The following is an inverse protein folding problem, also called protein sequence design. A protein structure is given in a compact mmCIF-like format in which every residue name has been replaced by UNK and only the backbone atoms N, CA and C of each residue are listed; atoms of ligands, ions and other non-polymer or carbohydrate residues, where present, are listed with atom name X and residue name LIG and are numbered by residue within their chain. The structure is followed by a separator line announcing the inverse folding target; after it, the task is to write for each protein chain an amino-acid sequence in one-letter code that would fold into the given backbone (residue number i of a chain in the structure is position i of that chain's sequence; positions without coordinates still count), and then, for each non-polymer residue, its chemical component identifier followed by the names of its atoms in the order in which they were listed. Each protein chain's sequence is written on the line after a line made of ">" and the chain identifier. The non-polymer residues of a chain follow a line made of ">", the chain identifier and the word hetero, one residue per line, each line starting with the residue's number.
data_IF_333863593354
#
_entry.id   IF_333863593354
#
_cell.length_a   1.000
_cell.length_b   1.000
_cell.length_c   1.000
_cell.angle_alpha   90.00
_cell.angle_beta   90.00
_cell.angle_gamma   90.00
#
_symmetry.space_group_name_H-M   'P 1'
#
loop_
_entity.id
_entity.type
_entity.pdbx_description
1 polymer ?
#
# COMPACT_ATOMS: atom_id res chain seq x y z
N UNK A 1 -45.34 52.55 10.88
CA UNK A 1 -44.20 52.81 10.69
C UNK A 1 -43.30 52.19 11.89
N UNK A 2 -42.09 51.66 11.39
CA UNK A 2 -41.17 51.06 12.65
C UNK A 2 -41.19 49.95 13.33
N UNK A 3 -40.19 48.76 13.42
CA UNK A 3 -39.90 47.95 14.38
C UNK A 3 -39.27 48.57 15.45
N UNK A 4 -39.16 47.56 16.61
CA UNK A 4 -37.91 47.11 17.01
C UNK A 4 -38.05 46.06 17.77
N UNK A 5 -38.15 45.02 17.81
CA UNK A 5 -38.03 43.53 18.79
C UNK A 5 -36.83 43.93 19.65
N UNK A 6 -36.68 43.49 20.91
CA UNK A 6 -35.81 43.64 22.23
C UNK A 6 -35.07 42.58 21.76
N UNK A 7 -33.72 42.20 21.42
CA UNK A 7 -32.63 41.38 21.31
C UNK A 7 -32.70 40.45 22.58
N UNK A 8 -33.52 39.44 22.28
CA UNK A 8 -33.00 38.25 23.48
C UNK A 8 -31.72 37.76 23.16
N UNK A 9 -30.69 38.42 23.91
CA UNK A 9 -29.12 38.13 23.85
C UNK A 9 -29.08 36.58 25.02
N UNK A 10 -28.99 35.85 24.16
CA UNK A 10 -28.77 34.46 24.42
C UNK A 10 -27.30 34.49 25.23
N UNK A 11 -27.74 34.28 26.51
CA UNK A 11 -26.55 34.37 27.03
C UNK A 11 -25.68 32.81 26.76
N UNK A 12 -24.37 33.31 26.01
CA UNK A 12 -23.18 32.26 25.55
C UNK A 12 -22.54 32.01 27.35
N UNK A 13 -23.11 30.66 27.21
CA UNK A 13 -22.97 29.84 28.19
C UNK A 13 -21.05 29.57 28.15
N UNK A 14 -20.24 30.36 28.88
CA UNK A 14 -18.79 29.95 28.53
C UNK A 14 -18.45 28.77 29.23
N UNK A 15 -17.66 27.74 27.96
CA UNK A 15 -17.42 26.46 27.36
C UNK A 15 -16.54 25.83 28.73
N UNK A 16 -17.14 25.02 29.77
CA UNK A 16 -16.21 24.60 30.54
C UNK A 16 -15.17 23.74 30.23
N UNK A 17 -14.09 24.20 30.23
CA UNK A 17 -12.87 24.00 29.98
C UNK A 17 -12.64 22.89 30.75
N UNK A 18 -12.76 21.40 30.29
CA UNK A 18 -12.00 20.18 31.01
C UNK A 18 -11.03 20.25 30.55
N UNK A 19 -9.82 20.16 31.66
CA UNK A 19 -8.36 19.74 31.14
C UNK A 19 -8.41 18.07 30.73
N UNK A 20 -8.62 17.33 29.90
CA UNK A 20 -8.48 16.29 29.74
C UNK A 20 -6.68 15.97 29.33
N UNK A 21 -6.46 14.94 30.54
CA UNK A 21 -5.14 14.71 30.12
C UNK A 21 -4.76 14.45 29.20
N UNK A 22 -3.95 14.64 28.43
CA UNK A 22 -3.02 14.62 27.27
C UNK A 22 -3.06 13.43 27.02
N UNK A 23 -3.72 12.18 26.78
CA UNK A 23 -3.16 10.97 26.88
C UNK A 23 -2.13 10.45 25.65
N UNK A 24 -1.99 11.50 24.91
CA UNK A 24 -0.95 10.77 23.23
C UNK A 24 0.52 11.58 23.60
N UNK A 25 0.83 12.41 24.52
CA UNK A 25 2.43 13.02 24.26
C UNK A 25 2.55 12.49 25.48
N UNK A 26 4.06 11.80 25.32
CA UNK A 26 4.67 11.43 26.65
C UNK A 26 5.09 12.58 27.52
N UNK A 27 4.78 12.38 28.67
CA UNK A 27 5.20 13.97 29.71
C UNK A 27 6.51 14.44 29.23
N UNK A 28 7.20 13.90 28.83
CA UNK A 28 9.00 14.03 28.30
C UNK A 28 8.75 15.45 27.31
N UNK A 29 7.69 15.22 26.43
CA UNK A 29 7.57 16.10 25.53
C UNK A 29 6.41 16.96 25.68
N UNK A 30 5.86 17.46 26.49
CA UNK A 30 4.92 18.42 27.05
C UNK A 30 5.18 19.77 27.52
N UNK A 31 6.52 19.77 27.42
CA UNK A 31 7.03 20.53 28.41
C UNK A 31 7.67 21.88 27.41
N UNK A 32 7.49 22.30 26.18
CA UNK A 32 7.37 23.46 25.62
C UNK A 32 6.48 22.70 24.15
N UNK A 33 6.03 23.89 23.72
CA UNK A 33 5.28 24.16 22.66
C UNK A 33 5.83 23.97 21.60
N UNK A 34 6.77 24.05 21.28
CA UNK A 34 7.43 23.40 19.85
C UNK A 34 7.64 22.30 19.56
N UNK A 35 7.91 21.66 20.42
CA UNK A 35 8.02 19.77 20.37
C UNK A 35 6.89 19.57 19.83
N UNK A 36 5.74 19.90 21.59
CA UNK A 36 3.90 19.60 21.04
C UNK A 36 3.88 19.70 19.39
N UNK A 37 4.10 20.90 18.91
CA UNK A 37 3.91 20.99 17.20
C UNK A 37 4.66 20.42 16.42
N UNK A 38 6.20 20.02 16.98
CA UNK A 38 6.94 18.86 15.65
C UNK A 38 6.40 17.28 15.83
N UNK A 39 5.78 16.59 17.27
CA UNK A 39 5.27 15.96 17.03
C UNK A 39 3.91 16.09 16.38
N UNK A 40 3.45 17.24 16.49
CA UNK A 40 1.82 16.87 15.60
C UNK A 40 1.68 16.77 14.37
N UNK A 41 2.87 17.91 13.42
CA UNK A 41 3.12 17.86 12.07
C UNK A 41 3.76 16.49 11.99
N UNK A 42 4.73 15.58 12.55
CA UNK A 42 5.16 14.40 12.17
C UNK A 42 4.17 13.43 12.06
N UNK A 43 3.11 13.11 12.99
CA UNK A 43 2.06 12.38 12.91
C UNK A 43 1.00 12.76 12.30
N UNK A 44 0.61 13.96 11.94
CA UNK A 44 -0.62 14.20 11.57
C UNK A 44 -0.60 14.20 9.93
N UNK A 45 0.53 14.71 9.12
CA UNK A 45 0.96 14.46 8.08
C UNK A 45 1.62 13.49 7.81
N UNK A 46 3.04 13.11 8.66
CA UNK A 46 3.16 11.11 7.93
C UNK A 46 1.86 10.42 8.40
N UNK A 47 1.32 10.28 9.39
CA UNK A 47 -0.07 9.75 9.05
C UNK A 47 -0.73 9.67 8.14
N UNK A 48 -1.39 10.91 7.96
CA UNK A 48 -2.19 11.32 6.83
C UNK A 48 -1.85 10.62 5.12
N UNK A 49 -0.71 10.82 5.31
CA UNK A 49 0.41 10.20 4.15
C UNK A 49 0.21 8.37 3.75
N UNK A 50 0.43 8.50 4.90
CA UNK A 50 0.43 6.67 5.11
C UNK A 50 -1.30 6.15 5.06
N UNK A 51 -2.23 6.78 5.49
CA UNK A 51 -3.34 6.70 5.00
C UNK A 51 -3.48 6.43 3.44
N UNK A 52 -3.42 7.63 3.17
CA UNK A 52 -3.42 8.04 1.62
C UNK A 52 -2.84 6.93 0.36
N UNK A 53 -1.30 6.37 0.57
CA UNK A 53 -0.80 5.71 0.37
C UNK A 53 -1.42 4.05 0.85
N UNK A 54 -2.17 3.82 1.77
CA UNK A 54 -2.86 2.33 2.26
C UNK A 54 -4.01 2.35 1.40
N UNK A 55 -5.19 3.26 0.92
CA UNK A 55 -6.24 3.27 0.40
C UNK A 55 -6.11 3.67 -0.78
N UNK A 56 -4.68 3.82 -1.63
CA UNK A 56 -5.00 3.36 -2.97
C UNK A 56 -4.37 1.87 -3.39
N UNK A 57 -3.00 1.29 -2.21
CA UNK A 57 -2.35 -0.14 -2.62
C UNK A 57 -3.51 -0.99 -2.15
N UNK A 58 -4.31 -1.27 -0.77
CA UNK A 58 -5.24 -2.46 -0.63
C UNK A 58 -6.06 -2.46 -1.82
N UNK A 59 -6.74 -1.63 -2.58
CA UNK A 59 -7.83 -1.98 -3.35
C UNK A 59 -6.83 -2.82 -4.49
N UNK A 60 -5.66 -2.07 -5.25
CA UNK A 60 -5.12 -2.80 -6.28
C UNK A 60 -4.36 -3.92 -6.03
N UNK A 61 -3.92 -4.37 -4.90
CA UNK A 61 -3.08 -5.31 -4.03
C UNK A 61 -4.16 -6.62 -3.62
N UNK A 62 -5.52 -6.12 -3.83
CA UNK A 62 -6.84 -6.78 -3.43
C UNK A 62 -7.29 -7.80 -5.06
N UNK A 63 -7.54 -6.52 -5.88
CA UNK A 63 -7.36 -6.99 -7.29
C UNK A 63 -6.47 -7.72 -8.18
N UNK A 64 -5.37 -7.93 -7.83
CA UNK A 64 -4.23 -8.46 -8.23
C UNK A 64 -4.42 -9.85 -7.73
N UNK A 65 -4.70 -10.04 -6.95
CA UNK A 65 -4.86 -11.27 -5.82
C UNK A 65 -6.27 -11.95 -6.36
N UNK A 66 -7.01 -11.32 -6.65
CA UNK A 66 -8.10 -11.61 -7.22
C UNK A 66 -8.12 -12.28 -8.69
N UNK A 67 -7.58 -11.26 -9.27
CA UNK A 67 -6.79 -11.77 -10.87
C UNK A 67 -6.23 -12.96 -10.58
N UNK A 68 -5.05 -13.06 -10.02
CA UNK A 68 -4.51 -14.65 -9.88
C UNK A 68 -5.28 -15.43 -9.66
N UNK A 69 -6.71 -15.29 -8.61
CA UNK A 69 -7.03 -16.41 -8.29
C UNK A 69 -8.05 -17.11 -9.46
N UNK A 70 -8.77 -15.69 -10.38
CA UNK A 70 -8.98 -16.48 -11.30
C UNK A 70 -8.66 -17.18 -12.63
N UNK A 71 -7.67 -17.18 -12.55
CA UNK A 71 -6.42 -17.64 -13.43
C UNK A 71 -6.45 -19.07 -13.28
N UNK A 72 -6.86 -19.91 -11.98
CA UNK A 72 -7.17 -21.10 -11.70
C UNK A 72 -7.49 -22.18 -12.59
N UNK A 73 -8.58 -22.25 -13.37
CA UNK A 73 -8.48 -23.02 -14.53
C UNK A 73 -8.60 -22.31 -16.05
N UNK A 74 -7.78 -21.35 -15.89
CA UNK A 74 -7.99 -20.31 -17.01
C UNK A 74 -6.32 -21.06 -18.36
N UNK A 75 -6.84 -21.78 -18.96
CA UNK A 75 -6.59 -22.52 -19.90
C UNK A 75 -5.61 -24.00 -19.63
N UNK A 76 -5.82 -25.13 -20.34
CA UNK A 76 -5.31 -26.16 -19.71
C UNK A 76 -3.81 -26.02 -19.14
N UNK A 77 -3.14 -26.93 -18.40
CA UNK A 77 -2.21 -27.33 -18.44
C UNK A 77 -1.35 -28.31 -19.31
N UNK A 78 -0.45 -28.14 -19.57
CA UNK A 78 0.40 -29.40 -20.05
C UNK A 78 1.01 -30.42 -19.44
N UNK A 79 0.87 -30.15 -18.22
CA UNK A 79 0.62 -31.43 -17.28
C UNK A 79 2.39 -31.62 -17.00
N UNK A 80 2.65 -33.09 -16.11
CA UNK A 80 3.52 -33.40 -15.47
C UNK A 80 3.89 -33.53 -13.94
N UNK A 81 4.64 -33.27 -13.89
CA UNK A 81 5.59 -33.01 -12.44
C UNK A 81 5.40 -31.55 -11.76
N UNK A 82 4.91 -31.38 -10.38
CA UNK A 82 4.81 -30.01 -9.88
C UNK A 82 5.66 -29.10 -9.77
N UNK A 83 5.77 -28.04 -9.87
CA UNK A 83 6.67 -27.22 -9.04
C UNK A 83 7.37 -27.45 -7.87
N UNK A 84 5.85 -27.37 -6.78
CA UNK A 84 5.96 -27.80 -5.38
C UNK A 84 6.12 -25.83 -4.75
N UNK A 85 5.92 -24.78 -5.46
CA UNK A 85 5.50 -23.38 -4.92
C UNK A 85 4.76 -23.96 -3.69
N UNK A 86 5.60 -22.72 -2.82
CA UNK A 86 4.89 -22.93 -1.39
C UNK A 86 3.36 -22.41 -0.74
N UNK A 87 2.81 -22.82 -0.56
CA UNK A 87 1.74 -22.30 0.04
C UNK A 87 1.40 -20.88 0.09
N UNK A 88 2.77 -20.27 1.08
CA UNK A 88 2.70 -18.82 1.22
C UNK A 88 2.74 -17.52 0.03
N UNK A 89 2.78 -18.23 -1.38
CA UNK A 89 2.70 -17.36 -2.27
C UNK A 89 1.50 -17.23 -2.75
N UNK A 90 0.42 -18.06 -1.97
CA UNK A 90 -1.16 -17.61 -2.46
C UNK A 90 -1.74 -18.05 -3.62
N UNK A 91 -0.88 -18.46 -4.71
CA UNK A 91 -1.47 -19.53 -5.89
C UNK A 91 -2.72 -19.87 -5.96
N UNK A 92 -3.86 -20.40 -6.64
CA UNK A 92 -4.42 -20.89 -6.75
C UNK A 92 -4.81 -22.63 -6.79
N UNK A 93 -3.14 -22.77 -7.11
CA UNK A 93 -2.93 -24.14 -7.50
C UNK A 93 -1.27 -24.11 -7.65
N UNK A 94 -0.47 -25.21 -7.58
CA UNK A 94 0.67 -25.40 -7.93
C UNK A 94 0.92 -25.44 -9.52
N UNK A 95 1.73 -24.68 -10.15
CA UNK A 95 2.42 -24.72 -11.51
C UNK A 95 2.81 -26.27 -11.94
N UNK A 96 2.63 -26.35 -12.86
CA UNK A 96 3.70 -27.60 -13.88
C UNK A 96 5.11 -26.98 -14.23
N UNK A 97 6.05 -28.39 -13.99
CA UNK A 97 7.21 -27.61 -14.74
C UNK A 97 7.13 -27.80 -16.40
N UNK A 98 6.44 -28.67 -16.97
CA UNK A 98 6.43 -28.10 -18.53
C UNK A 98 5.49 -26.82 -18.83
N UNK A 99 5.24 -26.44 -18.27
CA UNK A 99 4.59 -25.16 -18.21
C UNK A 99 5.08 -24.29 -18.27
N UNK A 100 5.76 -23.96 -16.62
CA UNK A 100 7.36 -23.32 -16.30
C UNK A 100 8.68 -23.40 -17.84
N UNK A 101 8.74 -24.63 -17.72
CA UNK A 101 9.52 -24.41 -19.02
C UNK A 101 9.27 -23.79 -20.42
N UNK A 102 8.26 -23.78 -20.70
CA UNK A 102 7.59 -23.05 -22.04
C UNK A 102 7.89 -22.01 -21.73
N UNK A 103 7.38 -21.05 -20.69
CA UNK A 103 7.73 -19.64 -20.70
C UNK A 103 9.32 -19.80 -20.29
N UNK A 104 10.23 -20.26 -19.59
CA UNK A 104 11.59 -19.82 -19.53
C UNK A 104 12.13 -20.32 -21.46
N UNK A 105 11.96 -20.67 -22.01
CA UNK A 105 12.68 -21.03 -23.11
C UNK A 105 11.82 -20.51 -24.25
N UNK A 106 11.05 -19.11 -23.84
CA UNK A 106 10.69 -18.20 -25.01
C UNK A 106 11.97 -18.10 -26.08
N UNK A 107 11.88 -17.60 -27.04
CA UNK A 107 12.52 -17.08 -27.73
C UNK A 107 12.95 -16.16 -28.07
N UNK A 108 11.78 -14.78 -27.64
CA UNK A 108 12.22 -13.68 -27.49
C UNK A 108 12.84 -13.20 -26.12
N UNK A 109 13.51 -12.22 -26.98
CA UNK A 109 14.45 -11.45 -25.55
C UNK A 109 13.58 -10.59 -24.76
N UNK A 110 14.09 -10.10 -23.47
CA UNK A 110 13.29 -8.85 -22.92
C UNK A 110 13.19 -7.78 -23.60
N UNK A 111 14.35 -7.45 -24.02
CA UNK A 111 14.59 -6.78 -25.11
C UNK A 111 13.44 -6.25 -26.08
N UNK A 112 13.24 -7.25 -27.09
CA UNK A 112 12.20 -7.42 -27.59
C UNK A 112 10.95 -7.57 -27.20
N UNK A 113 10.83 -8.00 -25.83
CA UNK A 113 9.49 -8.02 -25.54
C UNK A 113 8.86 -6.32 -25.22
N UNK A 114 9.50 -5.69 -24.41
CA UNK A 114 9.82 -4.58 -24.62
C UNK A 114 9.44 -3.76 -25.40
N UNK A 115 10.67 -4.03 -26.70
CA UNK A 115 10.22 -2.82 -27.62
C UNK A 115 8.76 -3.20 -28.42
N UNK A 116 8.26 -4.29 -28.65
CA UNK A 116 7.45 -4.99 -29.31
C UNK A 116 6.18 -5.40 -28.33
N UNK A 117 6.07 -4.79 -27.49
CA UNK A 117 4.56 -5.20 -26.55
C UNK A 117 4.24 -3.80 -26.11
N UNK A 118 2.73 -4.14 -25.57
CA UNK A 118 1.69 -2.74 -24.67
C UNK A 118 3.11 -2.08 -24.01
N UNK A 119 2.54 -0.62 -24.45
CA UNK A 119 2.80 0.13 -23.51
C UNK A 119 1.57 1.49 -22.62
N UNK A 120 1.51 0.13 -21.59
CA UNK A 120 0.45 0.90 -20.73
C UNK A 120 0.71 2.27 -19.80
N UNK A 121 2.18 2.20 -19.44
CA UNK A 121 2.29 3.36 -18.44
C UNK A 121 3.80 3.82 -18.60
N UNK A 122 4.02 4.54 -17.80
CA UNK A 122 5.31 5.77 -18.00
C UNK A 122 6.20 5.19 -17.92
N UNK A 123 6.43 3.87 -17.23
CA UNK A 123 7.54 3.25 -16.95
C UNK A 123 8.01 2.16 -17.88
N UNK A 124 7.19 1.67 -18.68
CA UNK A 124 6.98 0.88 -20.26
C UNK A 124 7.66 1.98 -20.88
N UNK A 125 6.94 3.30 -21.05
CA UNK A 125 7.43 4.07 -22.50
C UNK A 125 9.05 4.71 -22.04
N UNK A 126 9.40 3.79 -20.59
CA UNK A 126 10.65 4.51 -20.41
C UNK A 126 11.25 2.88 -20.33
N UNK A 127 11.15 2.15 -21.08
CA UNK A 127 11.98 0.86 -21.52
C UNK A 127 11.90 -0.39 -20.51
N UNK A 128 11.07 -0.39 -19.72
CA UNK A 128 10.36 -1.63 -18.66
C UNK A 128 10.11 -2.35 -19.30
N UNK A 129 10.26 -3.71 -18.87
CA UNK A 129 10.00 -4.86 -19.31
C UNK A 129 8.31 -4.58 -17.71
N UNK A 130 6.82 -4.45 -18.82
CA UNK A 130 5.45 -4.26 -17.79
C UNK A 130 5.04 -5.72 -18.34
N UNK A 131 4.48 -6.42 -17.11
CA UNK A 131 3.93 -7.58 -17.50
C UNK A 131 2.36 -7.63 -18.88
N UNK A 132 1.74 -6.84 -19.15
CA UNK A 132 1.25 -6.78 -20.60
C UNK A 132 2.28 -7.12 -21.61
N UNK A 133 3.23 -6.63 -21.16
CA UNK A 133 4.58 -7.27 -22.74
C UNK A 133 4.83 -8.65 -22.65
N UNK A 134 4.92 -8.54 -21.17
CA UNK A 134 5.47 -10.37 -21.23
C UNK A 134 4.27 -11.02 -21.31
N UNK A 135 3.09 -10.78 -21.30
CA UNK A 135 1.97 -11.68 -21.64
C UNK A 135 1.59 -11.80 -23.42
N UNK A 136 2.02 -10.71 -23.69
CA UNK A 136 2.11 -10.17 -25.14
C UNK A 136 2.79 -11.17 -25.52
N UNK A 137 3.83 -11.59 -25.37
CA UNK A 137 5.21 -12.68 -25.62
C UNK A 137 4.90 -13.91 -25.13
N UNK A 138 3.88 -14.15 -24.67
CA UNK A 138 3.87 -15.39 -24.06
C UNK A 138 2.34 -15.91 -24.02
N UNK A 139 2.00 -15.27 -24.83
CA UNK A 139 0.20 -16.13 -25.58
C UNK A 139 -0.55 -17.15 -25.60
N UNK A 140 0.64 -18.21 -25.95
CA UNK A 140 0.47 -19.45 -26.13
C UNK A 140 0.76 -20.53 -24.53
N UNK A 141 1.41 -19.81 -23.53
CA UNK A 141 1.74 -20.59 -22.52
C UNK A 141 0.39 -20.55 -21.56
N UNK A 142 0.74 -21.05 -20.33
CA UNK A 142 -0.60 -21.05 -19.14
C UNK A 142 -0.40 -19.76 -18.69
N UNK A 143 -1.62 -19.10 -18.64
CA UNK A 143 -1.57 -17.33 -17.95
C UNK A 143 -1.45 -17.38 -16.61
N UNK A 144 -1.16 -18.27 -16.01
CA UNK A 144 -0.91 -18.27 -14.51
C UNK A 144 0.67 -18.62 -14.08
N UNK A 145 1.18 -19.35 -15.29
CA UNK A 145 2.78 -19.95 -15.12
C UNK A 145 3.41 -18.56 -14.98
N UNK A 146 2.75 -17.62 -16.52
CA UNK A 146 3.12 -16.73 -16.94
C UNK A 146 2.94 -15.50 -15.80
N UNK A 147 2.11 -15.37 -15.08
CA UNK A 147 1.82 -14.15 -13.93
C UNK A 147 2.99 -14.82 -13.10
N UNK A 148 2.86 -15.96 -12.47
CA UNK A 148 4.29 -16.67 -11.72
C UNK A 148 5.39 -16.00 -12.18
N UNK A 149 6.15 -16.34 -13.27
CA UNK A 149 7.40 -16.30 -13.74
C UNK A 149 7.48 -14.77 -13.56
N UNK A 150 6.80 -13.51 -14.10
CA UNK A 150 6.89 -12.10 -13.59
C UNK A 150 6.59 -11.72 -12.37
N UNK A 151 5.88 -12.50 -11.65
CA UNK A 151 5.69 -12.17 -10.35
C UNK A 151 6.98 -12.55 -9.37
N UNK A 152 7.77 -13.41 -10.24
CA UNK A 152 9.00 -13.57 -9.19
C UNK A 152 9.99 -12.78 -9.20
N UNK A 153 10.18 -12.07 -10.35
CA UNK A 153 10.84 -11.34 -11.33
C UNK A 153 10.86 -10.01 -10.48
N UNK A 154 9.44 -9.40 -9.99
CA UNK A 154 8.67 -8.31 -9.51
C UNK A 154 7.89 -8.12 -8.80
N UNK A 155 7.76 -7.23 -7.87
CA UNK A 155 7.07 -7.06 -6.60
C UNK A 155 5.52 -6.39 -7.32
N UNK A 156 5.77 -5.62 -8.42
CA UNK A 156 5.31 -4.81 -9.37
C UNK A 156 4.42 -5.14 -11.00
N UNK A 157 4.31 -4.59 -11.27
CA UNK A 157 3.93 -4.81 -12.92
C UNK A 157 5.07 -4.29 -13.70
N UNK A 158 5.98 -3.85 -13.24
CA UNK A 158 7.49 -3.36 -14.19
C UNK A 158 8.74 -3.84 -13.73
N UNK A 159 9.32 -4.09 -14.53
CA UNK A 159 11.06 -4.73 -13.94
C UNK A 159 11.63 -4.14 -14.51
N UNK A 160 13.46 -3.77 -14.43
CA UNK A 160 14.04 -3.22 -15.54
C UNK A 160 14.26 -4.50 -16.53
N UNK A 161 14.40 -4.21 -17.41
CA UNK A 161 14.95 -5.09 -18.70
C UNK A 161 15.95 -6.13 -18.04
N UNK A 162 17.20 -5.81 -17.90
CA UNK A 162 18.71 -6.18 -17.29
C UNK A 162 18.13 -7.26 -15.82
N UNK A 163 17.37 -7.08 -15.02
CA UNK A 163 16.32 -7.44 -14.11
C UNK A 163 15.99 -8.19 -14.34
N UNK A 164 15.76 -8.14 -15.49
CA UNK A 164 14.49 -9.16 -16.01
C UNK A 164 15.01 -10.61 -16.81
N UNK A 165 15.75 -10.20 -17.55
CA UNK A 165 16.90 -11.01 -18.37
C UNK A 165 17.78 -12.33 -17.36
N UNK A 166 18.20 -11.30 -16.07
CA UNK A 166 19.26 -11.94 -15.14
C UNK A 166 18.50 -13.23 -14.65
N UNK A 167 17.35 -12.94 -14.06
CA UNK A 167 16.57 -13.76 -13.50
C UNK A 167 15.94 -14.29 -14.20
N UNK A 168 15.46 -14.54 -15.76
CA UNK A 168 15.18 -14.96 -16.49
C UNK A 168 16.33 -16.27 -16.87
N UNK A 169 17.43 -15.76 -16.95
CA UNK A 169 18.81 -16.56 -17.21
C UNK A 169 19.09 -17.78 -15.62
N UNK A 170 18.75 -17.07 -14.95
CA UNK A 170 19.03 -17.75 -13.30
C UNK A 170 17.85 -18.66 -13.76
N UNK A 171 16.79 -18.77 -13.88
CA UNK A 171 15.55 -19.37 -13.35
C UNK A 171 15.75 -20.66 -14.36
N UNK A 172 16.55 -20.31 -15.88
CA UNK A 172 16.57 -21.23 -16.77
C UNK A 172 18.05 -22.41 -16.68
N UNK A 173 18.89 -21.65 -16.27
CA UNK A 173 19.94 -22.40 -15.68
C UNK A 173 20.25 -22.60 -14.37
N UNK A 174 19.20 -22.84 -13.45
CA UNK A 174 18.44 -23.98 -12.42
C UNK A 174 18.55 -25.46 -13.09
N UNK A 175 19.97 -26.08 -12.60
CA UNK A 175 19.89 -27.56 -13.11
C UNK A 175 18.82 -28.31 -11.22
N UNK A 176 18.76 -27.58 -10.39
CA UNK A 176 17.82 -28.19 -9.38
C UNK A 176 16.50 -28.86 -10.00
N UNK A 177 16.39 -30.48 -9.48
CA UNK A 177 15.33 -30.69 -10.02
C UNK A 177 14.08 -30.64 -9.76
N UNK A 178 14.30 -29.28 -8.19
CA UNK A 178 12.70 -28.53 -7.62
C UNK A 178 12.96 -27.18 -7.77
N UNK A 179 13.59 -26.79 -8.91
CA UNK A 179 13.66 -25.69 -9.23
C UNK A 179 13.70 -24.45 -8.69
N UNK A 180 14.64 -24.92 -7.85
CA UNK A 180 15.00 -23.91 -6.19
C UNK A 180 14.64 -22.29 -6.49
N UNK A 181 15.74 -21.75 -7.80
CA UNK A 181 15.99 -20.76 -8.28
C UNK A 181 14.85 -19.88 -7.89
N UNK A 182 13.83 -20.64 -8.89
CA UNK A 182 12.36 -19.68 -9.19
C UNK A 182 11.80 -19.54 -8.30
N UNK A 183 11.33 -20.51 -7.61
CA UNK A 183 10.40 -20.96 -6.15
C UNK A 183 10.79 -19.92 -4.88
N UNK A 184 12.24 -19.80 -4.92
CA UNK A 184 12.92 -19.12 -3.94
C UNK A 184 12.81 -17.61 -3.96
N UNK A 185 13.03 -17.20 -5.39
CA UNK A 185 12.59 -15.82 -6.04
C UNK A 185 11.30 -15.39 -5.71
N UNK A 186 10.51 -16.33 -6.36
CA UNK A 186 8.80 -16.21 -5.82
C UNK A 186 8.79 -16.18 -4.84
N UNK A 187 8.83 -16.63 -3.25
CA UNK A 187 8.48 -16.73 -2.50
C UNK A 187 9.18 -15.25 -1.63
N UNK A 188 10.37 -14.61 -2.12
CA UNK A 188 10.90 -13.71 -1.00
C UNK A 188 10.32 -12.66 -1.97
N UNK A 189 9.36 -12.76 -3.07
CA UNK A 189 9.38 -11.58 -3.98
C UNK A 189 7.33 -10.93 -3.16
N UNK A 190 6.63 -12.30 -2.87
CA UNK A 190 5.68 -12.42 -2.22
C UNK A 190 5.92 -11.81 -1.00
N UNK A 191 6.41 -13.15 -0.42
CA UNK A 191 7.09 -11.79 1.14
C UNK A 191 7.54 -10.75 1.28
N UNK A 192 8.13 -10.11 0.08
CA UNK A 192 8.42 -9.00 0.28
C UNK A 192 7.50 -7.98 0.01
N UNK A 193 6.48 -8.31 -0.44
CA UNK A 193 4.76 -7.77 -0.86
C UNK A 193 4.14 -7.61 0.36
N UNK A 194 3.84 -8.79 1.12
CA UNK A 194 3.50 -9.03 2.14
C UNK A 194 3.75 -8.60 3.09
N UNK A 195 4.97 -8.17 3.38
CA UNK A 195 5.69 -7.52 4.00
C UNK A 195 5.31 -5.53 4.44
N UNK A 196 5.28 -5.12 2.82
CA UNK A 196 5.29 -3.91 2.42
C UNK A 196 3.88 -3.97 3.08
N UNK A 197 2.56 -4.68 3.07
CA UNK A 197 1.31 -4.14 3.57
C UNK A 197 1.26 -4.57 5.07
N UNK A 198 2.05 -5.76 5.83
CA UNK A 198 1.77 -5.44 7.37
C UNK A 198 2.75 -4.28 7.83
N UNK A 199 3.73 -4.06 7.22
CA UNK A 199 4.06 -2.68 7.22
C UNK A 199 3.35 -1.64 7.38
N UNK A 200 2.69 -1.19 6.17
CA UNK A 200 1.44 0.18 5.90
C UNK A 200 0.26 -0.88 7.45
N UNK A 201 -0.21 -1.79 7.64
CA UNK A 201 -1.43 -1.61 8.55
C UNK A 201 -0.62 -1.61 9.95
N UNK A 202 0.90 -2.00 9.95
CA UNK A 202 1.66 -1.36 11.78
C UNK A 202 1.26 0.08 11.84
N UNK A 203 2.06 0.69 10.01
CA UNK A 203 1.86 2.47 10.34
C UNK A 203 0.25 3.12 10.33
N UNK A 204 -0.70 2.54 9.63
CA UNK A 204 -1.89 2.61 10.30
C UNK A 204 -2.79 2.30 11.69
N UNK A 205 -2.48 1.41 11.80
CA UNK A 205 -3.30 0.62 13.10
C UNK A 205 -2.34 0.97 14.49
N UNK A 206 -1.72 1.04 14.72
CA UNK A 206 -1.30 1.38 16.50
C UNK A 206 -0.88 2.84 16.17
N UNK A 207 0.09 3.79 14.68
CA UNK A 207 0.43 4.58 15.19
C UNK A 207 -0.76 5.98 14.62
N UNK A 208 -1.71 5.45 13.45
CA UNK A 208 -2.92 6.50 13.50
C UNK A 208 -4.10 6.29 13.99
N UNK A 209 -4.72 4.88 14.42
CA UNK A 209 -5.31 5.04 14.85
C UNK A 209 -5.28 5.77 16.80
N UNK A 210 -4.41 4.81 17.46
CA UNK A 210 -3.84 5.60 18.89
C UNK A 210 -3.24 6.29 18.88
N UNK A 211 -2.28 7.48 17.65
CA UNK A 211 -2.11 8.57 18.37
C UNK A 211 -2.40 9.63 17.49
N UNK A 212 -3.24 9.61 16.40
CA UNK A 212 -3.74 10.66 15.03
C UNK A 212 -5.14 10.48 15.61
N UNK A 213 -6.41 9.62 15.52
CA UNK A 213 -7.83 9.50 16.22
C UNK A 213 -8.08 9.84 17.27
N UNK A 214 -7.10 9.34 18.09
CA UNK A 214 -7.52 9.38 19.67
C UNK A 214 -6.70 10.43 19.97
N UNK A 215 -6.17 11.09 19.64
CA UNK A 215 -5.64 12.61 20.34
C UNK A 215 -6.33 13.58 19.48
N UNK A 216 -6.56 13.38 18.38
CA UNK A 216 -7.34 14.07 17.34
C UNK A 216 -9.02 14.44 18.06
N UNK A 217 -9.28 12.84 18.31
CA UNK A 217 -10.85 13.24 19.33
C UNK A 217 -10.74 13.82 20.98
N UNK A 218 -9.89 13.60 21.27
CA UNK A 218 -9.25 13.61 23.13
C UNK A 218 -8.78 15.23 23.26
N UNK A 219 -8.58 16.18 21.95
CA UNK A 219 -7.59 16.91 22.06
C UNK A 219 -5.62 16.46 22.36
N UNK A 220 -5.32 17.40 21.00
CA UNK A 220 -3.96 17.10 20.99
C UNK A 220 -3.02 18.81 21.64
N UNK A 221 -3.96 19.20 22.13
CA UNK A 221 -3.48 20.54 23.02
C UNK A 221 -4.31 20.70 24.51
N UNK A 222 -3.65 20.84 25.31
CA UNK A 222 -4.56 20.78 26.62
C UNK A 222 -5.52 21.87 26.47
N UNK A 223 -5.97 23.20 25.42
CA UNK A 223 -6.57 23.91 25.45
C UNK A 223 -7.78 23.65 23.94
N UNK A 224 -7.37 22.24 23.64
CA UNK A 224 -8.64 21.50 22.42
C UNK A 224 -9.77 21.04 23.15
N UNK A 225 -10.92 20.93 23.19
CA UNK A 225 -11.66 20.61 23.93
C UNK A 225 -12.49 19.10 23.39
N UNK A 226 -12.02 18.72 22.45
CA UNK A 226 -12.01 17.24 21.51
C UNK A 226 -13.40 17.27 20.61
N UNK A 227 -13.80 16.44 19.88
CA UNK A 227 -14.94 16.02 19.27
C UNK A 227 -16.21 16.40 20.06
N UNK A 228 -16.06 16.01 21.61
CA UNK A 228 -17.57 16.71 22.08
C UNK A 228 -18.38 18.35 22.09
N UNK A 229 -17.38 19.00 21.44
CA UNK A 229 -17.76 20.37 20.68
C UNK A 229 -18.08 20.42 19.49
N UNK A 230 -17.95 19.58 18.85
CA UNK A 230 -18.31 19.65 17.41
C UNK A 230 -19.74 19.75 16.91
N UNK A 231 -20.32 20.58 16.19
CA UNK A 231 -19.63 21.30 14.88
C UNK A 231 -19.39 22.48 15.43
N UNK A 232 -19.79 22.96 17.09
CA UNK A 232 -19.56 24.54 17.19
C UNK A 232 -17.53 24.74 17.55
N UNK A 233 -16.96 24.04 17.94
CA UNK A 233 -15.45 24.21 17.63
C UNK A 233 -14.89 24.36 16.45
N UNK A 234 -15.87 23.97 15.15
CA UNK A 234 -14.92 24.47 13.63
C UNK A 234 -15.75 26.24 13.53
N UNK A 235 -16.48 26.52 14.11
CA UNK A 235 -17.54 27.97 14.43
C UNK A 235 -17.24 28.69 14.93
N UNK A 236 -16.89 28.78 16.35
CA UNK A 236 -16.95 29.50 17.65
C UNK A 236 -15.24 29.12 18.62
N UNK A 237 -14.72 30.24 18.94
CA UNK A 237 -13.48 29.71 19.76
C UNK A 237 -13.65 29.25 20.61
N UNK A 238 -12.94 28.72 21.42
CA UNK A 238 -11.28 27.86 21.04
C UNK A 238 -11.80 26.69 20.19
N UNK A 239 -12.02 26.72 19.18
CA UNK A 239 -11.79 25.68 17.55
C UNK A 239 -10.65 25.11 17.39
N UNK A 240 -10.76 23.88 16.34
CA UNK A 240 -9.68 24.05 16.13
C UNK A 240 -8.05 24.64 14.90
N UNK A 241 -9.33 25.96 14.96
CA UNK A 241 -8.19 26.99 14.09
C UNK A 241 -7.68 28.26 15.03
N UNK A 242 -8.25 28.14 16.57
CA UNK A 242 -8.06 29.23 17.09
C UNK A 242 -7.28 29.26 18.21
N UNK A 243 -6.46 28.16 17.83
CA UNK A 243 -5.22 28.27 18.91
C UNK A 243 -3.91 28.67 18.32
N UNK A 244 -3.14 30.32 17.64
CA UNK A 244 -2.78 30.39 17.13
C UNK A 244 -1.41 30.22 17.79
N UNK A 245 -0.92 30.09 18.95
CA UNK A 245 0.40 29.50 19.86
C UNK A 245 0.84 28.34 19.58
N UNK A 246 -0.31 27.29 18.75
CA UNK A 246 0.21 26.02 18.59
C UNK A 246 0.64 25.90 17.08
N UNK A 247 -0.33 26.56 15.96
CA UNK A 247 -0.41 26.89 14.56
C UNK A 247 0.72 27.77 13.67
N UNK A 248 0.86 28.95 14.85
CA UNK A 248 1.88 30.00 14.09
C UNK A 248 3.58 29.43 14.58
#
# INVERSE_FOLDING_TARGET
>A
MRAHPASQLTRLVKPKITVTKINAIPESFTNNFEDARGFFYIWFFGGSGGVGVALRQFPQQYEKFQQVQSLKDDAPTLGGDTVGISPLCLYPRDLRKADLDKVLNNKMTVEQMVRMGPKPNYLSERGYLCFPSFVDANKCCNPLTVRAVFDAMSTGDNVSPDVAQSKLDEFKSDESSDRAAFKNSLLKTKLAGFSSIAFLLFLLGPIIGATCLEAASAGWFPEWPGNDNLPWSLVVGPGFWTIPQYWI
#
